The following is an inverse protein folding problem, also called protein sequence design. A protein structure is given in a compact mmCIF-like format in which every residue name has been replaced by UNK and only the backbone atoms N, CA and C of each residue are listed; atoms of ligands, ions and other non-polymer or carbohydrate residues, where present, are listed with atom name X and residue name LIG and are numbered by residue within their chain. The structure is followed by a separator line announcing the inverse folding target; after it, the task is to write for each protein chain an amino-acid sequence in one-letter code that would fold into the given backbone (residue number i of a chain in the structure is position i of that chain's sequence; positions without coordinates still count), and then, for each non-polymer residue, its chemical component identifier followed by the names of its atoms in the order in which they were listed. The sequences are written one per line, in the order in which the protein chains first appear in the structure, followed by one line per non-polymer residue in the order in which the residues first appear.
data_IF_605250302097
#
_entry.id   IF_605250302097
#
_cell.length_a   1.000
_cell.length_b   1.000
_cell.length_c   1.000
_cell.angle_alpha   90.00
_cell.angle_beta   90.00
_cell.angle_gamma   90.00
#
_symmetry.space_group_name_H-M   'P 1'
#
loop_
_entity.id
_entity.type
_entity.pdbx_description
1 polymer ?
#
# COMPACT_ATOMS: atom_id res chain seq x y z
N UNK A 1 3.23 -1.55 -15.94
CA UNK A 1 2.01 -1.16 -15.06
C UNK A 1 0.91 -1.26 -16.34
N UNK A 2 0.13 -2.45 -15.95
CA UNK A 2 -1.55 -2.90 -16.90
C UNK A 2 -2.29 -2.03 -16.75
N UNK A 3 -2.73 -1.91 -15.12
CA UNK A 3 -3.74 -1.27 -14.85
C UNK A 3 -3.63 -0.42 -13.65
N UNK A 4 -4.27 1.11 -13.33
CA UNK A 4 -4.35 1.48 -12.55
C UNK A 4 -6.03 1.71 -12.05
N UNK A 5 -6.60 1.54 -11.21
CA UNK A 5 -7.74 3.02 -10.56
C UNK A 5 -7.56 3.34 -9.51
N UNK A 6 -7.74 4.69 -9.83
CA UNK A 6 -8.60 6.03 -8.69
C UNK A 6 -9.91 5.77 -8.43
N UNK A 7 -10.62 5.51 -7.78
CA UNK A 7 -12.32 5.98 -6.83
C UNK A 7 -12.43 7.08 -6.15
N UNK A 8 -12.70 8.30 -6.23
CA UNK A 8 -13.31 8.99 -5.46
C UNK A 8 -14.57 8.74 -5.15
N UNK A 9 -15.45 9.13 -3.75
CA UNK A 9 -16.22 9.20 -3.66
C UNK A 9 -16.59 10.58 -2.74
N UNK A 10 -17.75 11.31 -3.05
CA UNK A 10 -17.59 12.29 -2.41
C UNK A 10 -16.74 13.07 -1.66
N UNK A 11 -15.41 13.07 -2.53
CA UNK A 11 -14.36 13.99 -2.22
C UNK A 11 -12.89 13.26 -1.67
N UNK A 12 -13.60 11.92 -1.23
CA UNK A 12 -12.50 11.08 -0.55
C UNK A 12 -12.07 9.75 -1.29
N UNK A 13 -10.92 9.51 -1.15
CA UNK A 13 -10.31 8.59 -2.30
C UNK A 13 -10.88 7.51 -1.38
N UNK A 14 -11.56 5.94 -1.84
CA UNK A 14 -12.31 5.01 -1.71
C UNK A 14 -11.24 3.61 -2.37
N UNK A 15 -10.69 4.10 -3.55
CA UNK A 15 -10.22 2.97 -3.66
C UNK A 15 -8.27 3.74 -4.93
N UNK A 16 -7.65 2.92 -4.14
CA UNK A 16 -6.29 2.84 -5.45
C UNK A 16 -5.94 1.81 -5.59
N UNK A 17 -5.76 1.51 -6.87
CA UNK A 17 -5.21 0.00 -7.11
C UNK A 17 -4.30 -0.32 -8.43
N UNK A 18 -3.08 -0.33 -8.23
CA UNK A 18 -2.27 -0.77 -9.38
C UNK A 18 -2.07 -2.12 -9.67
N UNK A 19 -2.31 -2.64 -11.09
CA UNK A 19 -1.84 -4.13 -11.54
C UNK A 19 -2.28 -5.21 -10.27
N UNK A 20 -4.00 -4.84 -9.44
CA UNK A 20 -4.44 -5.38 -9.00
C UNK A 20 -4.01 -5.43 -7.32
N UNK A 21 -2.87 -4.47 -6.59
CA UNK A 21 -3.10 -4.66 -5.89
C UNK A 21 -3.28 -3.19 -5.11
N UNK A 22 -4.20 -3.66 -4.18
CA UNK A 22 -4.55 -2.19 -3.23
C UNK A 22 -4.02 -1.34 -2.55
N UNK A 23 -3.84 -0.14 -2.07
CA UNK A 23 -3.51 0.69 -1.31
C UNK A 23 -4.58 1.52 -0.15
N UNK A 24 -3.90 1.00 0.55
CA UNK A 24 -4.79 2.21 1.67
C UNK A 24 -4.09 3.83 2.21
N UNK A 25 -4.44 3.98 3.39
CA UNK A 25 -3.93 5.80 4.00
C UNK A 25 -2.91 5.61 3.25
N UNK A 26 -2.93 6.23 2.13
CA UNK A 26 -2.70 7.14 0.36
C UNK A 26 -2.94 8.76 0.66
N UNK A 27 -1.71 9.76 1.52
CA UNK A 27 -2.35 10.52 1.52
C UNK A 27 -1.89 11.69 0.44
N UNK A 28 -1.30 11.05 -0.51
CA UNK A 28 -0.99 11.58 -1.92
C UNK A 28 -0.39 10.90 -2.98
N UNK A 29 -0.75 10.99 -4.21
CA UNK A 29 -0.85 10.39 -5.43
C UNK A 29 0.04 11.62 -6.55
N UNK A 30 1.08 10.87 -7.00
CA UNK A 30 1.48 11.29 -8.21
C UNK A 30 1.59 10.70 -9.14
N UNK A 31 1.25 10.65 -10.37
CA UNK A 31 1.33 10.06 -11.62
C UNK A 31 1.76 10.65 -12.84
N UNK A 32 3.11 10.49 -13.15
CA UNK A 32 4.21 11.17 -14.51
C UNK A 32 4.01 9.92 -15.49
N UNK A 33 3.21 10.50 -16.74
CA UNK A 33 3.52 9.43 -17.93
C UNK A 33 3.64 10.37 -18.97
N UNK A 34 4.24 9.89 -19.80
CA UNK A 34 4.57 10.27 -21.47
C UNK A 34 4.54 9.29 -22.36
N UNK A 35 3.05 9.69 -22.99
CA UNK A 35 3.15 8.73 -24.48
C UNK A 35 4.47 8.23 -25.28
N UNK A 36 4.34 6.99 -25.52
CA UNK A 36 5.65 6.81 -26.24
C UNK A 36 7.03 6.42 -25.89
N UNK A 37 6.97 7.74 -24.62
CA UNK A 37 8.85 7.70 -24.41
C UNK A 37 9.04 7.32 -23.51
N UNK A 38 8.24 6.92 -22.23
CA UNK A 38 8.81 5.95 -20.82
C UNK A 38 8.11 5.47 -20.25
N UNK A 39 8.01 4.14 -19.39
CA UNK A 39 7.15 3.84 -18.83
C UNK A 39 6.32 4.85 -17.51
N UNK A 40 4.78 4.31 -17.31
CA UNK A 40 4.33 5.36 -16.24
C UNK A 40 5.18 5.66 -14.93
N UNK A 41 5.33 6.35 -14.22
CA UNK A 41 5.77 6.69 -13.17
C UNK A 41 4.74 6.83 -11.97
N UNK A 42 4.34 6.48 -10.74
CA UNK A 42 3.58 6.37 -9.77
C UNK A 42 4.35 6.56 -8.08
N UNK A 43 4.03 7.71 -8.05
CA UNK A 43 4.58 7.77 -6.57
C UNK A 43 3.66 8.13 -5.24
N UNK A 44 3.24 7.39 -4.17
CA UNK A 44 2.45 7.51 -3.36
C UNK A 44 3.13 8.06 -1.89
N UNK A 45 2.33 8.80 -1.50
CA UNK A 45 2.83 9.17 -0.01
C UNK A 45 1.74 7.99 1.13
N UNK A 46 2.55 7.45 2.13
CA UNK A 46 1.51 6.73 3.20
C UNK A 46 2.32 7.27 4.18
N UNK A 47 1.37 8.07 5.37
CA UNK A 47 1.85 8.13 6.27
C UNK A 47 1.96 6.83 7.08
N UNK A 48 3.34 6.46 7.91
CA UNK A 48 3.59 5.61 8.84
C UNK A 48 3.17 5.92 10.45
N UNK A 49 1.78 5.54 10.86
CA UNK A 49 1.11 5.33 12.20
C UNK A 49 2.07 4.44 12.94
N UNK A 50 2.08 4.62 14.32
CA UNK A 50 2.65 3.67 15.03
C UNK A 50 1.70 2.78 15.60
N UNK A 51 1.73 1.31 14.79
CA UNK A 51 0.89 0.43 14.59
C UNK A 51 0.96 -0.17 14.02
N UNK A 52 0.79 -0.07 12.80
CA UNK A 52 0.92 0.06 11.45
C UNK A 52 2.18 -0.76 11.14
N UNK A 53 2.39 -2.12 11.09
CA UNK A 53 3.38 -2.86 11.04
C UNK A 53 3.46 -3.05 9.66
N UNK A 54 4.62 -2.17 8.63
CA UNK A 54 4.92 -2.98 7.33
C UNK A 54 5.09 -4.49 7.19
N UNK A 55 4.91 -5.22 8.37
CA UNK A 55 5.14 -6.34 8.04
C UNK A 55 4.66 -6.95 8.55
N UNK A 56 3.91 -8.39 8.47
CA UNK A 56 2.93 -9.38 9.00
C UNK A 56 2.98 -9.54 10.50
N UNK A 57 2.33 -9.43 11.62
CA UNK A 57 2.42 -9.14 12.89
C UNK A 57 2.81 -10.69 12.69
N UNK A 58 4.26 -11.30 13.42
CA UNK A 58 4.90 -12.44 13.44
C UNK A 58 3.73 -13.44 14.57
N UNK A 59 3.59 -14.40 13.94
CA UNK A 59 2.96 -15.85 14.32
C UNK A 59 2.58 -15.71 16.19
N UNK A 60 1.72 -15.92 16.81
CA UNK A 60 1.81 -15.21 18.30
C UNK A 60 2.37 -16.30 18.82
N UNK A 61 3.06 -15.47 19.89
CA UNK A 61 4.11 -15.97 20.80
C UNK A 61 3.10 -16.55 21.79
N UNK A 62 2.14 -16.62 21.76
CA UNK A 62 1.24 -18.29 22.76
C UNK A 62 1.57 -19.31 22.43
N UNK A 63 2.87 -19.86 21.52
CA UNK A 63 3.02 -21.00 21.15
C UNK A 63 4.46 -21.01 21.60
N UNK A 64 5.16 -20.16 21.75
CA UNK A 64 6.53 -19.96 22.72
C UNK A 64 6.91 -21.03 23.79
N UNK A 65 6.97 -22.21 24.19
CA UNK A 65 6.94 -22.71 25.30
C UNK A 65 8.50 -22.82 25.76
N UNK A 66 9.04 -21.97 26.68
CA UNK A 66 10.44 -22.56 27.64
C UNK A 66 10.76 -24.03 27.75
N UNK A 67 12.01 -24.23 27.37
CA UNK A 67 12.02 -25.60 27.88
C UNK A 67 13.70 -25.74 28.36
N UNK A 68 13.46 -25.37 29.98
CA UNK A 68 14.48 -25.81 31.07
C UNK A 68 14.96 -26.91 30.71
N UNK A 69 16.11 -27.08 30.89
CA UNK A 69 16.66 -28.13 30.29
C UNK A 69 17.55 -28.86 31.93
#
# INVERSE_FOLDING_TARGET
MQDLKIEYREGKLVELSIDGVSYSSVTAVSLHHELGETLPVITLTVPLSIGERLVPASPDQQNLRIIEK
#
